data_IF_799660462219
#
_entry.id   IF_799660462219
#
_cell.length_a   1.000
_cell.length_b   1.000
_cell.length_c   1.000
_cell.angle_alpha   90.00
_cell.angle_beta   90.00
_cell.angle_gamma   90.00
#
_symmetry.space_group_name_H-M   'P 1'
#
loop_
_entity.id
_entity.type
_entity.pdbx_description
1 polymer ?
#
# COMPACT_ATOMS: atom_id res chain seq x y z
N UNK A 1 16.88 -11.77 49.96
CA UNK A 1 16.39 -10.24 49.53
C UNK A 1 17.62 -9.89 48.09
N UNK A 2 18.32 -10.65 47.74
CA UNK A 2 19.11 -10.11 46.81
C UNK A 2 19.32 -10.82 44.81
N UNK A 3 17.92 -11.96 45.10
CA UNK A 3 17.68 -12.58 44.05
C UNK A 3 16.75 -12.11 43.28
N UNK A 4 15.86 -11.03 44.22
CA UNK A 4 14.31 -10.68 43.41
C UNK A 4 14.67 -9.36 42.64
N UNK A 5 15.71 -9.18 42.97
CA UNK A 5 16.44 -8.17 42.50
C UNK A 5 17.10 -8.09 41.62
N UNK A 6 17.60 -9.21 41.10
CA UNK A 6 18.21 -9.70 39.50
C UNK A 6 17.97 -10.22 38.88
N UNK A 7 16.56 -10.51 38.90
CA UNK A 7 15.39 -11.07 37.84
C UNK A 7 14.60 -9.83 37.56
N UNK A 8 14.66 -8.82 38.07
CA UNK A 8 13.87 -7.31 37.64
C UNK A 8 15.00 -6.70 36.97
N UNK A 9 15.87 -6.99 36.93
CA UNK A 9 17.45 -6.06 36.42
C UNK A 9 17.34 -6.76 34.90
N UNK A 10 17.09 -8.32 35.17
CA UNK A 10 17.60 -8.71 33.49
C UNK A 10 16.24 -8.48 32.49
N UNK A 11 15.22 -8.47 33.19
CA UNK A 11 13.57 -8.25 32.56
C UNK A 11 13.32 -6.69 31.70
N UNK A 12 13.81 -6.13 32.73
CA UNK A 12 14.44 -4.85 31.96
C UNK A 12 15.51 -4.16 31.02
N UNK A 13 16.47 -5.59 30.91
CA UNK A 13 17.36 -4.89 29.94
C UNK A 13 16.94 -6.07 28.48
N UNK A 14 16.41 -7.10 28.79
CA UNK A 14 16.01 -7.90 27.43
C UNK A 14 14.64 -6.74 26.97
N UNK A 15 13.35 -5.92 27.56
CA UNK A 15 12.49 -5.35 26.89
C UNK A 15 13.09 -3.84 26.22
N UNK A 16 14.53 -3.45 25.91
CA UNK A 16 14.98 -2.11 25.28
C UNK A 16 15.51 -2.57 23.96
N UNK A 17 15.37 -3.57 23.70
CA UNK A 17 16.32 -4.73 22.49
C UNK A 17 15.20 -4.20 21.48
N UNK A 18 14.07 -3.98 21.34
CA UNK A 18 13.19 -3.62 20.30
C UNK A 18 12.40 -2.50 19.30
N UNK A 19 13.47 -1.39 20.19
CA UNK A 19 12.86 0.13 19.76
C UNK A 19 13.76 1.10 18.94
N UNK A 20 14.45 0.73 18.18
CA UNK A 20 15.78 1.47 17.67
C UNK A 20 15.67 0.80 16.27
N UNK A 21 14.96 0.24 15.32
CA UNK A 21 14.94 0.27 14.29
C UNK A 21 14.23 1.04 13.89
N UNK A 22 14.89 2.50 14.23
CA UNK A 22 14.36 3.44 12.58
C UNK A 22 15.16 4.54 13.30
N UNK A 23 15.98 5.36 12.15
CA UNK A 23 16.23 6.65 12.10
C UNK A 23 17.73 6.97 12.41
N UNK A 24 19.05 6.40 11.90
CA UNK A 24 19.83 7.13 11.28
C UNK A 24 20.16 7.06 10.37
N UNK A 25 19.54 7.49 9.11
CA UNK A 25 20.91 7.77 8.10
C UNK A 25 21.60 8.72 8.43
N UNK A 26 23.04 8.09 9.03
CA UNK A 26 24.19 9.46 9.08
C UNK A 26 24.97 9.13 7.42
N UNK A 27 24.96 10.62 6.87
CA UNK A 27 25.87 10.84 5.76
C UNK A 27 27.04 10.34 6.75
N UNK A 28 28.27 9.96 5.90
CA UNK A 28 29.39 10.58 6.36
C UNK A 28 30.11 11.25 5.45
N UNK A 29 30.77 12.48 6.06
CA UNK A 29 31.30 13.34 5.76
C UNK A 29 32.58 13.42 5.97
N UNK A 30 33.85 12.87 5.24
CA UNK A 30 34.62 12.99 5.24
C UNK A 30 35.54 14.70 5.42
N UNK A 31 36.58 14.60 6.53
CA UNK A 31 37.19 16.06 6.15
C UNK A 31 38.21 15.55 5.64
N UNK A 32 38.90 16.49 4.29
CA UNK A 32 40.28 16.94 3.78
C UNK A 32 40.26 18.55 3.92
N UNK A 33 41.02 18.73 4.65
CA UNK A 33 42.03 19.94 4.74
C UNK A 33 43.53 19.83 4.05
N UNK A 34 43.73 20.87 3.10
CA UNK A 34 44.22 21.72 2.55
C UNK A 34 45.64 21.41 2.61
N UNK A 35 46.26 20.87 1.03
CA UNK A 35 47.20 21.49 0.72
C UNK A 35 48.11 21.24 -0.49
N UNK A 36 47.82 22.54 -1.33
CA UNK A 36 48.94 22.67 -2.36
C UNK A 36 49.71 21.77 -3.20
N UNK A 37 49.89 21.86 -5.03
CA UNK A 37 49.57 22.61 -5.87
C UNK A 37 50.04 21.57 -7.17
N UNK A 38 49.52 22.49 -8.18
CA UNK A 38 50.10 23.53 -9.21
C UNK A 38 49.08 23.39 -10.54
N UNK A 39 48.92 24.52 -11.13
CA UNK A 39 48.41 25.23 -12.35
C UNK A 39 48.94 24.96 -13.60
N UNK A 40 48.26 24.38 -14.59
CA UNK A 40 47.50 25.32 -15.56
C UNK A 40 46.64 25.63 -16.35
N UNK A 41 46.54 26.18 -17.06
CA UNK A 41 45.11 26.38 -17.06
C UNK A 41 45.12 26.25 -18.85
N UNK A 42 43.98 25.43 -19.15
CA UNK A 42 43.84 25.43 -20.95
C UNK A 42 41.91 24.75 -21.15
N UNK A 43 41.70 25.80 -21.95
CA UNK A 43 40.63 25.81 -22.83
C UNK A 43 39.14 24.83 -22.32
N UNK A 44 38.47 26.08 -21.39
CA UNK A 44 36.73 25.33 -21.53
C UNK A 44 36.02 24.73 -22.41
N UNK A 45 35.84 23.16 -22.54
CA UNK A 45 35.12 22.69 -23.21
C UNK A 45 33.82 22.69 -21.97
N UNK A 46 32.80 23.02 -22.64
CA UNK A 46 31.18 22.47 -21.50
C UNK A 46 31.40 20.98 -21.28
N UNK A 47 31.21 20.70 -19.86
CA UNK A 47 31.40 19.04 -19.48
C UNK A 47 29.93 18.70 -20.25
N UNK A 48 30.10 17.21 -20.03
CA UNK A 48 29.05 16.21 -20.80
C UNK A 48 27.77 16.76 -19.97
N UNK A 49 27.10 17.08 -20.57
CA UNK A 49 25.66 17.28 -20.16
C UNK A 49 25.15 15.82 -20.11
N UNK A 50 24.56 15.61 -18.34
CA UNK A 50 23.48 14.22 -17.68
C UNK A 50 22.47 14.22 -18.98
N UNK A 51 21.89 13.14 -19.69
CA UNK A 51 20.79 13.47 -19.99
C UNK A 51 19.89 13.53 -18.80
N UNK A 52 18.93 14.77 -19.05
CA UNK A 52 17.96 15.07 -18.81
C UNK A 52 17.38 14.01 -18.06
N UNK A 53 16.58 13.93 -16.86
CA UNK A 53 15.83 12.44 -15.91
C UNK A 53 14.49 12.69 -16.62
N UNK A 54 14.20 11.26 -17.36
CA UNK A 54 12.71 10.75 -18.66
C UNK A 54 11.71 11.03 -17.62
N UNK A 55 10.81 12.81 -18.17
CA UNK A 55 10.26 13.06 -17.43
C UNK A 55 9.27 11.99 -17.25
N UNK A 56 8.78 11.85 -15.76
CA UNK A 56 7.96 11.03 -15.54
C UNK A 56 6.39 10.78 -15.89
N UNK A 57 5.41 10.23 -16.13
CA UNK A 57 4.61 9.91 -17.19
C UNK A 57 3.79 11.61 -16.96
N UNK A 58 3.57 12.09 -17.93
CA UNK A 58 2.97 13.67 -17.90
C UNK A 58 1.55 13.05 -17.46
N UNK A 59 0.80 13.25 -16.39
CA UNK A 59 -0.77 13.20 -16.36
C UNK A 59 -1.51 13.91 -17.31
N UNK A 60 -1.92 13.50 -18.34
CA UNK A 60 -2.39 14.11 -19.46
C UNK A 60 -3.50 14.55 -19.25
N UNK A 61 -3.88 16.20 -18.77
CA UNK A 61 -5.18 16.68 -18.38
C UNK A 61 -6.93 16.61 -19.19
N UNK A 62 -6.86 15.43 -19.39
CA UNK A 62 -8.17 15.19 -20.50
C UNK A 62 -9.04 13.43 -20.27
N UNK A 63 -8.25 12.66 -19.23
CA UNK A 63 -9.06 11.28 -19.19
C UNK A 63 -9.47 11.79 -17.85
N UNK A 64 -10.93 11.71 -17.95
CA UNK A 64 -11.85 11.45 -16.58
C UNK A 64 -10.99 9.89 -15.95
N UNK A 65 -10.03 10.24 -15.14
CA UNK A 65 -9.68 8.93 -14.69
C UNK A 65 -10.88 8.66 -13.80
N UNK A 66 -11.60 7.54 -14.26
CA UNK A 66 -12.08 6.98 -13.62
C UNK A 66 -12.04 6.20 -12.21
N UNK A 67 -11.45 6.51 -11.21
CA UNK A 67 -10.56 6.33 -10.50
C UNK A 67 -11.75 5.18 -9.42
N UNK A 68 -11.45 4.44 -8.74
CA UNK A 68 -11.99 3.68 -7.79
C UNK A 68 -12.05 4.33 -6.02
N UNK A 69 -13.05 4.55 -5.51
CA UNK A 69 -13.09 4.83 -4.31
C UNK A 69 -12.99 4.16 -3.05
N UNK A 70 -12.18 3.52 -2.62
CA UNK A 70 -11.66 2.79 -1.22
C UNK A 70 -12.37 2.59 -0.17
N UNK A 71 -12.70 1.91 0.23
CA UNK A 71 -13.50 1.21 1.69
C UNK A 71 -13.03 -0.14 2.33
N UNK A 72 -12.10 0.80 2.98
CA UNK A 72 -11.29 -0.44 3.80
C UNK A 72 -12.04 -1.24 5.11
N UNK A 73 -12.14 -1.91 5.55
CA UNK A 73 -13.09 -2.78 6.64
C UNK A 73 -14.14 -2.52 5.90
N UNK A 74 -15.00 -3.22 4.80
CA UNK A 74 -16.02 -3.23 4.18
C UNK A 74 -16.19 -3.98 3.56
N UNK A 75 -17.71 -4.70 3.64
CA UNK A 75 -17.53 -6.30 2.56
C UNK A 75 -18.85 -5.20 1.69
N UNK A 76 -18.90 -4.70 0.85
CA UNK A 76 -20.15 -4.58 0.01
C UNK A 76 -21.02 -5.35 -0.66
N UNK A 77 -22.26 -5.07 -0.87
CA UNK A 77 -22.57 -6.38 -1.97
C UNK A 77 -22.74 -5.83 -3.17
N UNK A 78 -23.65 -6.78 -4.10
CA UNK A 78 -23.43 -6.51 -5.58
C UNK A 78 -23.63 -8.65 -6.04
N UNK A 79 -24.02 -8.64 -6.89
CA UNK A 79 -23.61 -9.66 -7.78
C UNK A 79 -22.65 -10.18 -7.85
N UNK A 80 -22.17 -11.50 -8.11
CA UNK A 80 -20.60 -11.49 -8.59
C UNK A 80 -20.53 -11.39 -10.11
N UNK A 81 -19.61 -10.55 -10.65
CA UNK A 81 -19.27 -10.45 -12.00
C UNK A 81 -17.89 -11.08 -12.57
N UNK A 82 -17.62 -11.43 -12.10
CA UNK A 82 -16.08 -12.46 -12.19
C UNK A 82 -15.40 -12.68 -10.25
N UNK A 83 -14.56 -13.55 -10.29
CA UNK A 83 -13.64 -13.73 -9.37
C UNK A 83 -12.51 -13.98 -9.71
N UNK A 84 -11.14 -13.12 -9.11
CA UNK A 84 -9.42 -13.35 -9.44
C UNK A 84 -8.79 -13.66 -8.30
N UNK A 85 -8.22 -14.09 -8.94
CA UNK A 85 -7.54 -14.69 -7.04
C UNK A 85 -6.09 -14.21 -7.93
N UNK A 86 -5.09 -14.42 -6.70
CA UNK A 86 -3.52 -14.24 -6.73
C UNK A 86 -3.63 -12.90 -6.12
N UNK A 87 -4.56 -11.85 -6.21
CA UNK A 87 -4.44 -10.39 -6.43
C UNK A 87 -3.70 -9.55 -5.40
N UNK A 88 -2.48 -8.71 -5.80
CA UNK A 88 -1.61 -8.21 -4.04
C UNK A 88 -2.07 -7.38 -3.70
N UNK A 89 -3.42 -6.51 -4.27
CA UNK A 89 -3.54 -5.50 -3.61
C UNK A 89 -5.02 -5.09 -3.64
N UNK A 90 -5.55 -4.40 -3.31
CA UNK A 90 -7.18 -3.29 -3.51
C UNK A 90 -7.06 -2.77 -4.63
N UNK A 91 -6.23 -1.70 -5.07
CA UNK A 91 -5.59 -1.49 -5.91
C UNK A 91 -5.37 -2.08 -7.49
N UNK A 92 -4.91 -3.47 -7.81
CA UNK A 92 -5.55 -4.30 -8.57
C UNK A 92 -6.43 -4.64 -8.67
N UNK A 93 -7.24 -4.88 -7.65
CA UNK A 93 -8.24 -5.35 -8.00
C UNK A 93 -9.59 -4.36 -8.11
N UNK A 94 -9.29 -3.23 -8.04
CA UNK A 94 -9.74 -1.87 -8.76
C UNK A 94 -9.21 -1.94 -10.07
N UNK A 95 -8.18 -2.27 -10.24
CA UNK A 95 -7.63 -2.00 -12.05
C UNK A 95 -8.46 -3.33 -12.78
N UNK A 96 -8.58 -4.91 -12.46
CA UNK A 96 -9.86 -5.39 -12.96
C UNK A 96 -10.98 -5.33 -13.25
N UNK A 97 -11.39 -4.37 -11.79
CA UNK A 97 -12.83 -4.10 -12.46
C UNK A 97 -12.92 -3.00 -13.18
N UNK A 98 -12.36 -1.70 -13.48
CA UNK A 98 -12.17 -0.61 -14.37
C UNK A 98 -11.96 -1.77 -15.96
N UNK A 99 -11.61 -2.41 -15.90
CA UNK A 99 -11.30 -3.31 -17.16
C UNK A 99 -12.67 -4.20 -17.33
N UNK A 100 -13.31 -4.35 -16.51
CA UNK A 100 -14.30 -5.81 -16.32
C UNK A 100 -15.76 -5.25 -16.55
N UNK A 101 -16.18 -5.58 -18.21
CA UNK A 101 -17.58 -5.14 -18.15
C UNK A 101 -18.48 -5.11 -17.72
N UNK A 102 -19.49 -4.36 -16.89
CA UNK A 102 -20.92 -4.98 -15.72
C UNK A 102 -19.70 -4.30 -14.50
N UNK A 103 -18.43 -4.40 -14.20
CA UNK A 103 -18.15 -4.25 -12.78
C UNK A 103 -18.41 -2.57 -12.41
N UNK A 104 -18.57 -2.36 -11.18
CA UNK A 104 -19.02 -0.99 -10.53
C UNK A 104 -18.06 -1.11 -8.94
N UNK A 105 -18.25 -2.44 -8.27
CA UNK A 105 -17.96 -2.53 -7.20
C UNK A 105 -16.87 -3.49 -6.71
N UNK A 106 -16.40 -3.45 -5.93
CA UNK A 106 -15.25 -4.79 -5.75
C UNK A 106 -15.19 -5.25 -4.08
N UNK A 107 -14.76 -6.40 -3.93
CA UNK A 107 -14.26 -6.84 -2.65
C UNK A 107 -12.81 -7.41 -2.79
N UNK A 108 -11.96 -7.52 -1.81
CA UNK A 108 -10.80 -7.82 -1.83
C UNK A 108 -10.52 -8.40 -0.59
N UNK A 109 -9.66 -9.24 -0.46
CA UNK A 109 -9.07 -10.01 0.89
C UNK A 109 -7.41 -9.94 0.83
N UNK A 110 -7.44 -8.72 1.82
CA UNK A 110 -5.76 -8.30 2.03
C UNK A 110 -5.08 -9.32 3.26
N UNK A 111 -6.22 -10.09 3.82
CA UNK A 111 -5.91 -10.64 5.41
C UNK A 111 -4.78 -11.98 5.30
N UNK A 112 -3.67 -12.21 5.73
CA UNK A 112 -3.06 -13.15 5.98
C UNK A 112 -3.58 -13.86 6.60
N UNK A 113 -4.20 -15.53 6.24
CA UNK A 113 -4.72 -16.59 7.21
C UNK A 113 -6.41 -16.24 5.88
N UNK A 114 -6.52 -15.38 5.30
CA UNK A 114 -7.84 -15.79 4.60
C UNK A 114 -9.12 -14.40 5.21
N UNK A 115 -10.50 -14.00 4.64
CA UNK A 115 -10.84 -12.97 5.12
C UNK A 115 -12.78 -14.23 5.31
N UNK A 116 -13.18 -14.23 6.38
CA UNK A 116 -14.34 -14.83 6.38
C UNK A 116 -15.61 -13.49 5.96
N UNK A 117 -17.12 -14.45 5.43
CA UNK A 117 -18.25 -13.86 5.11
C UNK A 117 -18.71 -13.30 6.37
N UNK A 118 -18.82 -13.36 7.68
CA UNK A 118 -19.35 -12.82 8.63
C UNK A 118 -20.13 -14.18 8.88
N UNK A 119 -20.35 -14.96 8.33
CA UNK A 119 -21.77 -16.08 8.44
C UNK A 119 -21.59 -16.99 9.67
N UNK A 120 -20.66 -16.87 10.51
CA UNK A 120 -20.45 -17.83 11.32
C UNK A 120 -19.83 -19.29 10.79
N UNK A 121 -20.21 -19.49 9.63
CA UNK A 121 -19.78 -21.20 9.03
C UNK A 121 -18.30 -21.77 9.48
N UNK A 122 -17.55 -20.34 9.15
CA UNK A 122 -16.10 -20.64 9.28
C UNK A 122 -15.25 -20.29 7.96
N UNK A 123 -16.32 -20.48 6.58
CA UNK A 123 -16.03 -20.34 5.36
C UNK A 123 -15.21 -18.93 5.62
N UNK A 124 -13.75 -19.49 5.08
CA UNK A 124 -12.89 -18.40 4.74
C UNK A 124 -11.99 -18.09 3.12
N UNK A 125 -12.23 -17.40 3.01
CA UNK A 125 -11.44 -17.15 1.51
C UNK A 125 -10.15 -16.54 1.43
N UNK A 126 -9.26 -17.24 0.19
CA UNK A 126 -7.91 -16.77 0.57
C UNK A 126 -7.56 -15.40 0.91
N UNK A 127 -6.16 -14.88 0.95
CA UNK A 127 -5.85 -13.92 0.81
C UNK A 127 -5.28 -14.04 -0.83
N UNK A 128 -5.69 -12.49 -1.34
CA UNK A 128 -5.61 -12.35 -2.77
C UNK A 128 -6.69 -12.72 -4.14
N UNK A 129 -7.92 -12.78 -2.98
CA UNK A 129 -9.20 -12.97 -3.57
C UNK A 129 -9.77 -11.95 -3.57
N UNK A 130 -10.18 -11.60 -5.04
CA UNK A 130 -10.51 -9.99 -5.49
C UNK A 130 -12.57 -10.45 -6.24
N UNK A 131 -13.13 -10.13 -5.42
CA UNK A 131 -14.42 -10.62 -5.98
C UNK A 131 -15.41 -9.08 -6.87
N UNK A 132 -15.10 -8.92 -8.24
CA UNK A 132 -15.50 -8.09 -8.86
C UNK A 132 -17.09 -8.20 -8.59
N UNK A 133 -18.04 -7.31 -8.92
CA UNK A 133 -19.33 -6.85 -9.10
C UNK A 133 -20.17 -6.37 -9.45
N UNK A 134 -21.49 -6.46 -9.50
CA UNK A 134 -22.17 -5.29 -10.15
C UNK A 134 -23.41 -4.43 -9.20
N UNK A 135 -23.67 -3.68 -8.80
CA UNK A 135 -24.66 -2.85 -8.36
C UNK A 135 -25.89 -2.14 -9.14
N UNK A 136 -26.53 -1.59 -8.74
CA UNK A 136 -27.45 -0.43 -8.92
C UNK A 136 -26.68 0.76 -8.02
N UNK A 137 -26.07 1.55 -8.41
CA UNK A 137 -26.00 2.61 -7.90
C UNK A 137 -26.21 4.33 -7.83
N UNK A 138 -26.92 5.21 -7.03
CA UNK A 138 -27.15 6.51 -7.46
C UNK A 138 -25.91 7.16 -7.80
N UNK A 139 -25.82 8.03 -8.79
CA UNK A 139 -24.37 8.62 -9.17
C UNK A 139 -24.46 9.75 -7.89
N UNK A 140 -22.52 9.40 -7.14
CA UNK A 140 -22.99 10.47 -6.03
C UNK A 140 -22.78 9.35 -4.58
N UNK A 141 -23.68 8.25 -4.79
CA UNK A 141 -23.87 7.47 -3.53
C UNK A 141 -22.59 6.77 -3.36
N UNK A 142 -22.27 6.00 -2.46
CA UNK A 142 -21.79 4.27 -1.88
C UNK A 142 -22.81 3.26 -2.26
N UNK A 143 -21.75 2.11 -2.58
CA UNK A 143 -22.69 0.83 -2.35
C UNK A 143 -23.14 0.62 -1.23
N UNK A 144 -23.93 -0.41 -1.36
CA UNK A 144 -24.66 -1.35 -0.42
C UNK A 144 -24.13 -2.04 0.22
N UNK A 145 -23.71 -2.53 1.72
CA UNK A 145 -22.91 -3.32 2.02
C UNK A 145 -23.35 -4.24 2.68
N UNK A 146 -22.53 -5.09 3.15
CA UNK A 146 -22.96 -6.92 4.47
C UNK A 146 -22.86 -6.63 5.20
N UNK A 147 -21.31 -5.89 5.64
CA UNK A 147 -20.89 -5.61 6.87
C UNK A 147 -19.82 -4.31 6.54
N UNK A 148 -19.71 -3.43 7.56
CA UNK A 148 -18.62 -2.41 7.64
C UNK A 148 -18.29 -2.39 9.55
N UNK A 149 -16.76 -1.76 9.75
CA UNK A 149 -16.29 -1.42 10.78
C UNK A 149 -15.21 -2.51 11.05
N UNK A 150 -14.27 -2.48 12.09
CA UNK A 150 -12.98 -2.79 12.37
C UNK A 150 -12.64 -4.30 12.32
N UNK A 151 -13.72 -5.26 12.79
CA UNK A 151 -14.02 -6.22 12.38
C UNK A 151 -13.77 -7.26 11.39
N UNK A 152 -14.25 -6.12 10.18
CA UNK A 152 -15.04 -7.01 9.12
C UNK A 152 -13.51 -7.48 7.99
N UNK A 153 -13.12 -8.08 7.83
CA UNK A 153 -11.76 -8.17 7.27
C UNK A 153 -11.66 -8.09 5.89
N UNK A 154 -12.48 -7.36 5.27
CA UNK A 154 -12.39 -6.83 3.57
C UNK A 154 -12.13 -5.75 3.56
N UNK A 155 -11.48 -5.30 2.26
CA UNK A 155 -11.47 -4.30 1.85
C UNK A 155 -12.01 -3.98 0.54
N UNK A 156 -13.43 -3.29 1.00
CA UNK A 156 -14.25 -2.87 -0.69
C UNK A 156 -13.48 -1.37 -1.53
N UNK A 157 -14.34 -1.63 -2.93
CA UNK A 157 -14.25 -0.42 -3.44
C UNK A 157 -15.26 -0.14 -4.46
N UNK A 158 -15.25 0.76 -5.29
CA UNK A 158 -16.12 1.16 -6.14
C UNK A 158 -16.06 2.32 -7.22
N UNK A 159 -16.38 2.08 -8.23
CA UNK A 159 -16.05 3.17 -9.46
C UNK A 159 -16.58 4.38 -9.04
N UNK A 160 -15.88 5.35 -9.31
CA UNK A 160 -16.96 7.14 -9.13
C UNK A 160 -16.39 7.77 -10.74
#
# INVERSE_FOLDING_TARGET
MMRALLVLVLALALGRQAQQVMVKVQVLVNPVDQTAQVVPQEATTPPPQTPPPTPAPEQSPGSQLIECVLLPNTNAQGDTVADQRDVSSSAECCAHCQTTQGCNVFVFCALQGGCDDGSGTGTRYPQGTCTLKTQALTPGSQPAFWATGMVVPWESGYIS
#
